data_IF_889704861352
#
_entry.id   IF_889704861352
#
_cell.length_a   1.000
_cell.length_b   1.000
_cell.length_c   1.000
_cell.angle_alpha   90.00
_cell.angle_beta   90.00
_cell.angle_gamma   90.00
#
_symmetry.space_group_name_H-M   'P 1'
#
loop_
_entity.id
_entity.type
_entity.pdbx_description
1 polymer ?
#
# COMPACT_ATOMS: atom_id res chain seq x y z
N UNK A 1 -8.20 -6.70 -23.91
CA UNK A 1 -9.44 -7.24 -23.87
C UNK A 1 -9.23 -8.74 -22.69
N UNK A 2 -10.31 -8.53 -21.82
CA UNK A 2 -10.29 -8.89 -20.83
C UNK A 2 -10.70 -10.59 -20.72
N UNK A 3 -9.82 -11.52 -20.63
CA UNK A 3 -10.19 -12.80 -20.54
C UNK A 3 -11.45 -12.92 -19.51
N UNK A 4 -12.51 -13.15 -20.37
CA UNK A 4 -13.71 -13.74 -19.88
C UNK A 4 -13.57 -14.67 -19.01
N UNK A 5 -13.42 -15.07 -17.78
CA UNK A 5 -14.39 -15.91 -16.54
C UNK A 5 -15.32 -16.35 -16.83
N UNK A 6 -15.74 -17.65 -17.91
CA UNK A 6 -16.74 -18.72 -17.80
C UNK A 6 -16.82 -19.26 -15.98
N UNK A 7 -18.50 -18.88 -15.42
CA UNK A 7 -18.70 -18.93 -14.35
C UNK A 7 -19.87 -20.48 -15.15
N UNK A 8 -19.30 -21.51 -14.66
CA UNK A 8 -20.20 -22.88 -14.66
C UNK A 8 -21.28 -22.69 -12.97
N UNK A 9 -22.32 -23.38 -13.51
CA UNK A 9 -23.60 -23.74 -12.21
C UNK A 9 -22.35 -24.34 -11.33
N UNK A 10 -23.13 -23.51 -9.74
CA UNK A 10 -22.21 -23.98 -8.69
C UNK A 10 -22.72 -25.45 -7.91
N UNK A 11 -22.37 -26.27 -8.00
CA UNK A 11 -23.06 -27.41 -7.46
C UNK A 11 -22.98 -27.95 -5.88
N UNK A 12 -23.85 -28.26 -5.18
CA UNK A 12 -24.57 -28.65 -4.14
C UNK A 12 -24.77 -29.27 -3.48
N UNK A 13 -23.79 -30.41 -2.49
CA UNK A 13 -24.62 -31.22 -2.06
C UNK A 13 -24.48 -31.50 -0.52
N UNK A 14 -25.35 -32.39 0.27
CA UNK A 14 -24.88 -32.08 1.66
C UNK A 14 -23.99 -33.31 2.07
N UNK A 15 -23.21 -32.99 3.06
CA UNK A 15 -22.46 -34.09 3.42
C UNK A 15 -22.98 -33.91 4.97
N UNK A 16 -21.79 -35.18 5.49
CA UNK A 16 -22.12 -34.91 7.24
C UNK A 16 -21.01 -35.85 7.97
N UNK A 17 -20.89 -35.53 9.36
CA UNK A 17 -19.44 -36.10 10.00
C UNK A 17 -20.11 -37.51 10.27
N UNK A 18 -19.03 -38.46 9.78
CA UNK A 18 -19.58 -39.63 10.83
C UNK A 18 -18.47 -40.48 11.96
N UNK A 19 -19.50 -40.37 13.00
CA UNK A 19 -18.80 -40.94 14.11
C UNK A 19 -18.37 -42.43 13.78
N UNK A 20 -17.32 -42.55 13.98
CA UNK A 20 -16.36 -43.43 13.89
C UNK A 20 -16.66 -44.77 14.64
N UNK A 21 -17.34 -45.66 14.60
CA UNK A 21 -17.19 -46.88 15.26
C UNK A 21 -15.73 -47.87 14.83
N UNK A 22 -15.49 -48.08 15.98
CA UNK A 22 -13.88 -48.68 15.86
C UNK A 22 -13.91 -49.73 15.28
N UNK A 23 -13.10 -50.32 14.35
CA UNK A 23 -12.31 -51.31 14.32
C UNK A 23 -10.70 -51.82 13.58
N UNK A 24 -10.40 -52.68 13.83
CA UNK A 24 -9.44 -52.59 13.66
C UNK A 24 -8.92 -53.46 12.69
N UNK A 25 -7.56 -53.37 11.72
CA UNK A 25 -6.66 -54.57 11.13
C UNK A 25 -6.06 -53.50 9.55
N UNK A 26 -4.84 -53.67 9.41
CA UNK A 26 -3.71 -54.56 8.85
C UNK A 26 -3.24 -54.26 8.01
N UNK A 27 -1.53 -54.28 8.26
CA UNK A 27 -0.67 -54.47 7.15
C UNK A 27 -0.34 -53.69 5.67
N UNK A 28 1.19 -52.63 6.28
CA UNK A 28 2.07 -53.47 5.15
C UNK A 28 2.34 -52.59 3.96
N UNK A 29 3.62 -52.17 4.27
CA UNK A 29 4.66 -51.97 2.43
C UNK A 29 5.00 -50.28 2.55
N UNK A 30 6.40 -50.04 1.92
CA UNK A 30 7.38 -50.34 1.97
C UNK A 30 8.36 -49.67 1.17
N UNK A 31 9.70 -48.95 1.25
CA UNK A 31 10.72 -48.68 0.45
C UNK A 31 10.25 -46.94 -0.66
N UNK A 32 11.13 -46.48 -1.14
CA UNK A 32 12.68 -45.69 -0.91
C UNK A 32 12.38 -44.53 -2.23
N UNK A 33 13.15 -43.42 -1.32
CA UNK A 33 13.64 -42.40 -2.03
C UNK A 33 14.86 -42.42 -3.67
N UNK A 34 14.43 -41.31 -4.48
CA UNK A 34 15.32 -41.09 -5.87
C UNK A 34 16.01 -39.63 -5.89
N UNK A 35 17.16 -39.74 -6.28
CA UNK A 35 17.56 -38.57 -6.22
C UNK A 35 17.75 -37.05 -7.41
N UNK A 36 17.48 -36.13 -6.89
CA UNK A 36 18.71 -35.04 -7.31
C UNK A 36 18.88 -34.57 -8.88
N UNK A 37 18.95 -33.37 -9.14
CA UNK A 37 20.24 -32.46 -9.76
C UNK A 37 19.39 -31.19 -10.27
N UNK A 38 20.58 -30.24 -10.51
CA UNK A 38 20.86 -28.93 -10.56
C UNK A 38 20.81 -29.23 -12.08
N UNK A 39 20.98 -27.61 -12.58
CA UNK A 39 21.99 -26.95 -13.74
C UNK A 39 21.40 -25.38 -13.05
N UNK A 40 22.34 -24.45 -13.81
CA UNK A 40 22.98 -23.24 -13.28
C UNK A 40 23.08 -22.51 -14.72
N UNK A 41 23.09 -20.99 -15.13
CA UNK A 41 22.34 -20.87 -16.10
C UNK A 41 23.65 -19.56 -17.18
N UNK A 42 22.89 -18.53 -18.09
CA UNK A 42 22.95 -16.98 -18.43
C UNK A 42 23.36 -17.81 -20.16
N UNK A 43 23.58 -16.39 -21.26
CA UNK A 43 23.52 -14.86 -20.90
C UNK A 43 22.93 -14.23 -21.60
N UNK A 44 23.23 -12.43 -21.45
CA UNK A 44 22.43 -11.14 -22.18
C UNK A 44 22.93 -11.23 -23.33
N UNK A 45 21.71 -10.15 -24.32
CA UNK A 45 21.97 -9.17 -24.77
C UNK A 45 20.64 -8.53 -25.35
N UNK A 46 19.95 -7.09 -25.35
CA UNK A 46 20.59 -6.14 -26.06
C UNK A 46 19.52 -4.98 -26.57
N UNK A 47 20.42 -3.45 -26.22
CA UNK A 47 19.45 -2.72 -27.35
C UNK A 47 17.85 -2.27 -27.02
N UNK A 48 17.40 -1.12 -26.98
CA UNK A 48 17.80 -0.13 -26.58
C UNK A 48 16.24 1.13 -26.71
N UNK A 49 16.37 2.55 -26.54
CA UNK A 49 15.48 3.44 -26.21
C UNK A 49 14.81 3.59 -26.93
N UNK A 50 13.39 3.67 -26.26
CA UNK A 50 12.65 4.77 -26.63
C UNK A 50 11.37 5.28 -26.02
N UNK A 51 11.80 6.77 -26.07
CA UNK A 51 10.89 7.83 -24.63
C UNK A 51 9.67 8.28 -25.16
N UNK A 52 8.73 8.36 -23.99
CA UNK A 52 7.78 9.52 -23.73
C UNK A 52 6.24 8.45 -23.65
N UNK A 53 5.06 9.03 -23.22
CA UNK A 53 4.97 9.78 -22.18
C UNK A 53 4.46 10.15 -20.27
N UNK A 54 4.83 11.15 -20.13
CA UNK A 54 4.17 11.17 -18.96
C UNK A 54 3.07 11.25 -18.54
N UNK A 55 2.34 10.65 -17.07
CA UNK A 55 1.35 10.72 -17.06
C UNK A 55 1.39 9.79 -15.52
N UNK A 56 0.79 11.21 -14.41
CA UNK A 56 0.30 11.03 -13.32
C UNK A 56 0.42 9.50 -12.39
N UNK A 57 1.17 10.04 -11.17
CA UNK A 57 0.43 8.90 -10.33
C UNK A 57 1.33 9.95 -8.53
N UNK A 58 0.15 10.01 -7.63
CA UNK A 58 0.60 10.61 -6.75
C UNK A 58 -0.06 9.61 -5.47
N UNK A 59 0.13 10.33 -4.15
CA UNK A 59 0.88 9.58 -2.88
C UNK A 59 0.14 9.92 -1.73
N UNK A 60 -0.30 8.94 -0.82
CA UNK A 60 -0.44 8.92 0.39
C UNK A 60 1.28 8.38 1.85
N UNK A 61 0.91 9.25 2.82
CA UNK A 61 1.97 8.37 3.95
C UNK A 61 1.42 7.55 5.04
N UNK A 62 1.79 6.73 6.10
CA UNK A 62 1.71 6.14 7.08
C UNK A 62 2.89 5.54 7.40
N UNK A 63 3.45 5.32 9.12
CA UNK A 63 4.45 4.80 9.32
C UNK A 63 4.83 2.90 10.06
N UNK A 64 5.57 2.57 10.07
CA UNK A 64 5.86 1.64 11.35
C UNK A 64 6.26 0.09 11.26
N UNK A 65 7.68 0.13 11.45
CA UNK A 65 8.72 -1.25 12.13
C UNK A 65 8.40 -2.84 11.74
N UNK A 66 9.08 -3.22 11.19
CA UNK A 66 9.36 -4.79 11.33
C UNK A 66 9.57 -5.51 12.63
N UNK A 67 8.95 -6.30 12.84
CA UNK A 67 9.47 -7.71 13.63
C UNK A 67 9.83 -8.62 12.36
N UNK A 68 11.29 -8.76 12.63
CA UNK A 68 11.37 -10.06 11.99
C UNK A 68 11.17 -11.54 12.17
N UNK A 69 10.04 -12.50 11.78
CA UNK A 69 9.49 -13.36 11.23
C UNK A 69 10.23 -14.44 10.69
N UNK A 70 11.46 -14.54 11.59
CA UNK A 70 12.44 -15.94 10.79
C UNK A 70 10.80 -17.07 10.22
N UNK A 71 10.94 -17.19 9.01
CA UNK A 71 10.23 -18.11 8.27
C UNK A 71 10.38 -19.53 8.89
N UNK A 72 10.72 -19.98 10.48
CA UNK A 72 11.55 -21.72 9.78
C UNK A 72 9.77 -22.21 9.05
N UNK A 73 10.52 -22.30 8.03
CA UNK A 73 9.71 -23.54 7.50
C UNK A 73 10.07 -25.00 8.78
N UNK A 74 9.06 -25.18 9.17
CA UNK A 74 8.39 -26.56 9.97
C UNK A 74 7.94 -27.33 9.29
N UNK A 75 8.73 -28.29 8.61
CA UNK A 75 8.17 -28.97 8.23
C UNK A 75 7.59 -30.27 9.23
N UNK A 76 6.66 -29.45 9.82
CA UNK A 76 5.67 -30.61 10.68
C UNK A 76 5.48 -32.13 9.88
N UNK A 77 6.26 -33.32 10.10
CA UNK A 77 5.05 -34.17 9.88
C UNK A 77 3.84 -34.46 9.84
N UNK A 78 3.14 -34.62 8.55
CA UNK A 78 1.88 -34.76 8.49
C UNK A 78 1.58 -35.82 9.27
N UNK A 79 1.67 -36.85 9.54
CA UNK A 79 1.29 -37.84 10.41
C UNK A 79 0.18 -38.23 11.67
N UNK A 80 -0.17 -37.31 12.40
CA UNK A 80 -1.02 -37.55 13.03
C UNK A 80 -2.24 -36.51 13.27
N UNK A 81 -2.88 -36.29 11.83
CA UNK A 81 -4.40 -35.86 11.59
C UNK A 81 -5.63 -37.01 11.45
N UNK A 82 -6.08 -37.25 12.91
CA UNK A 82 -7.18 -38.46 12.58
C UNK A 82 -8.18 -37.82 11.38
N UNK A 83 -8.17 -38.24 10.30
CA UNK A 83 -9.22 -37.29 9.24
C UNK A 83 -10.38 -38.40 9.74
N UNK A 84 -12.12 -37.56 10.19
CA UNK A 84 -12.86 -37.40 10.39
C UNK A 84 -13.14 -37.91 8.75
N UNK A 85 -14.31 -38.90 8.70
CA UNK A 85 -14.15 -39.41 7.55
C UNK A 85 -15.87 -38.65 7.21
N UNK A 86 -15.91 -38.11 6.44
CA UNK A 86 -17.35 -37.26 6.01
C UNK A 86 -18.02 -38.05 4.75
N UNK A 87 -19.23 -38.35 5.11
CA UNK A 87 -19.62 -38.84 4.27
C UNK A 87 -21.14 -38.41 3.63
N UNK A 88 -21.15 -38.33 2.29
CA UNK A 88 -22.09 -37.75 1.51
C UNK A 88 -23.60 -38.18 1.20
N UNK A 89 -24.29 -37.41 1.91
CA UNK A 89 -25.86 -37.65 2.34
C UNK A 89 -26.68 -37.54 0.76
N UNK A 90 -26.55 -36.53 0.09
CA UNK A 90 -27.00 -36.14 -1.24
C UNK A 90 -26.55 -35.43 -1.86
N UNK A 91 -27.05 -35.49 -3.24
CA UNK A 91 -25.83 -34.81 -4.66
C UNK A 91 -26.86 -33.68 -4.82
N UNK A 92 -28.17 -33.43 -4.32
CA UNK A 92 -29.00 -32.29 -4.52
C UNK A 92 -29.14 -31.23 -3.34
N UNK A 93 -29.40 -29.87 -3.53
CA UNK A 93 -29.41 -29.38 -2.10
C UNK A 93 -30.88 -29.51 -1.28
N UNK A 94 -30.33 -30.49 -0.47
CA UNK A 94 -32.02 -30.30 0.74
C UNK A 94 -31.48 -29.63 1.53
N UNK A 95 -32.31 -29.46 2.49
CA UNK A 95 -32.47 -28.62 3.70
C UNK A 95 -31.50 -29.64 4.88
N UNK A 96 -30.37 -29.14 5.49
CA UNK A 96 -29.75 -29.53 6.58
C UNK A 96 -30.83 -29.73 7.55
N UNK A 97 -30.77 -30.96 8.15
CA UNK A 97 -31.81 -30.93 9.24
C UNK A 97 -31.57 -31.59 10.26
N UNK A 98 -30.22 -31.13 10.63
CA UNK A 98 -28.80 -32.01 11.72
C UNK A 98 -27.77 -30.63 12.09
N UNK A 99 -26.99 -30.54 13.35
CA UNK A 99 -26.16 -29.66 13.16
C UNK A 99 -24.53 -30.04 12.63
N UNK A 100 -24.68 -31.00 12.21
CA UNK A 100 -23.23 -31.79 11.75
C UNK A 100 -23.62 -32.49 10.60
N UNK A 101 -24.43 -31.51 9.60
CA UNK A 101 -24.42 -31.44 8.42
C UNK A 101 -24.44 -30.22 7.45
N UNK A 102 -23.61 -30.14 6.39
CA UNK A 102 -22.88 -28.87 6.01
C UNK A 102 -23.24 -29.04 4.48
N UNK A 103 -23.53 -27.81 3.86
CA UNK A 103 -23.53 -27.90 2.30
C UNK A 103 -22.05 -27.46 1.77
N UNK A 104 -21.67 -29.29 0.56
CA UNK A 104 -20.19 -28.49 0.30
C UNK A 104 -20.75 -28.11 -1.08
N UNK A 105 -20.27 -26.35 -1.42
CA UNK A 105 -20.27 -25.48 -2.32
C UNK A 105 -19.34 -25.79 -3.08
N UNK A 106 -19.55 -26.27 -4.82
CA UNK A 106 -18.01 -26.12 -5.44
C UNK A 106 -18.72 -25.09 -6.73
N UNK A 107 -17.47 -24.77 -6.67
CA UNK A 107 -18.10 -22.78 -7.58
C UNK A 107 -16.75 -23.25 -8.74
N UNK A 108 -16.75 -23.89 -9.82
CA UNK A 108 -16.20 -24.06 -11.09
C UNK A 108 -15.62 -23.17 -11.46
N UNK A 109 -14.61 -22.73 -12.31
CA UNK A 109 -13.86 -21.50 -12.95
C UNK A 109 -13.33 -22.02 -13.88
N UNK A 110 -13.68 -22.41 -15.48
CA UNK A 110 -12.51 -22.22 -16.26
C UNK A 110 -11.82 -20.89 -16.90
N UNK A 111 -10.53 -21.16 -17.54
CA UNK A 111 -9.66 -19.82 -18.09
C UNK A 111 -10.24 -20.07 -19.48
N UNK A 112 -10.73 -19.22 -20.12
CA UNK A 112 -10.52 -19.04 -21.61
C UNK A 112 -9.19 -19.38 -22.42
N UNK A 113 -8.22 -18.85 -21.54
CA UNK A 113 -7.06 -18.72 -22.43
C UNK A 113 -6.22 -20.61 -22.25
N UNK A 114 -6.97 -21.33 -21.65
CA UNK A 114 -6.60 -23.13 -21.28
C UNK A 114 -7.99 -23.61 -20.88
N UNK A 115 -8.43 -23.89 -21.77
CA UNK A 115 -9.67 -24.45 -21.63
C UNK A 115 -10.17 -26.10 -21.02
N UNK A 116 -8.91 -26.88 -20.98
CA UNK A 116 -8.32 -27.64 -20.12
C UNK A 116 -7.95 -27.51 -18.56
N UNK A 117 -7.58 -26.27 -18.22
CA UNK A 117 -7.27 -25.74 -16.71
C UNK A 117 -8.13 -25.17 -15.89
N UNK A 118 -8.29 -26.25 -15.10
CA UNK A 118 -9.64 -25.58 -13.81
C UNK A 118 -9.07 -25.29 -13.26
N UNK A 119 -10.02 -24.38 -12.20
CA UNK A 119 -9.90 -23.62 -10.91
C UNK A 119 -11.59 -24.41 -9.88
N UNK A 120 -11.27 -24.60 -8.66
CA UNK A 120 -12.09 -25.25 -7.93
C UNK A 120 -12.44 -24.46 -7.40
N UNK A 121 -13.16 -23.75 -6.16
CA UNK A 121 -13.16 -23.62 -5.15
C UNK A 121 -13.94 -24.17 -4.36
N UNK A 122 -14.14 -24.76 -3.24
CA UNK A 122 -14.74 -25.56 -2.41
C UNK A 122 -15.00 -25.14 -0.89
N UNK A 123 -16.01 -25.04 -0.59
CA UNK A 123 -16.31 -24.18 0.88
C UNK A 123 -17.67 -24.90 1.42
N UNK A 124 -17.82 -25.19 2.56
CA UNK A 124 -18.88 -25.81 3.60
C UNK A 124 -19.82 -24.85 4.04
N UNK A 125 -20.94 -25.03 3.95
CA UNK A 125 -21.68 -23.86 4.34
C UNK A 125 -22.63 -24.46 5.90
N UNK A 126 -22.81 -24.41 7.03
CA UNK A 126 -23.95 -24.42 7.80
C UNK A 126 -25.57 -24.00 7.60
N UNK A 127 -25.89 -24.70 8.53
CA UNK A 127 -27.67 -24.97 8.37
C UNK A 127 -27.85 -23.03 8.85
N UNK A 128 -27.22 -21.95 9.11
CA UNK A 128 -27.39 -21.01 9.29
C UNK A 128 -26.43 -19.76 7.48
N UNK A 129 -25.85 -20.45 7.11
CA UNK A 129 -26.03 -19.86 5.93
C UNK A 129 -24.16 -19.26 6.39
N UNK A 130 -23.73 -19.91 7.17
CA UNK A 130 -21.65 -19.24 7.65
C UNK A 130 -20.80 -20.61 6.93
N UNK A 131 -19.71 -20.09 6.48
CA UNK A 131 -18.76 -20.93 5.78
C UNK A 131 -17.88 -21.39 7.24
N UNK A 132 -18.32 -22.43 7.20
CA UNK A 132 -17.39 -23.47 7.96
C UNK A 132 -15.90 -22.74 8.37
N UNK A 133 -15.57 -22.45 9.61
CA UNK A 133 -14.31 -21.76 9.93
C UNK A 133 -13.80 -20.61 8.94
N UNK A 134 -14.78 -20.18 8.25
CA UNK A 134 -13.97 -19.26 7.41
C UNK A 134 -13.12 -19.95 6.28
N UNK A 135 -13.24 -21.14 6.22
CA UNK A 135 -12.12 -21.57 5.31
C UNK A 135 -12.82 -22.00 3.76
N UNK A 136 -11.88 -22.17 2.52
CA UNK A 136 -12.28 -22.39 1.57
C UNK A 136 -10.94 -23.24 0.89
N UNK A 137 -11.08 -24.25 0.49
CA UNK A 137 -10.18 -24.93 -0.58
C UNK A 137 -10.12 -24.65 -2.28
N UNK A 138 -8.97 -24.75 -2.48
CA UNK A 138 -8.40 -24.35 -4.07
C UNK A 138 -7.57 -25.00 -4.54
N UNK A 139 -8.39 -25.93 -5.58
CA UNK A 139 -7.68 -26.62 -6.51
C UNK A 139 -7.57 -26.22 -7.19
N UNK A 140 -6.42 -26.83 -8.32
CA UNK A 140 -6.57 -26.46 -9.54
C UNK A 140 -5.62 -27.82 -10.55
N UNK A 141 -6.69 -28.16 -11.70
CA UNK A 141 -6.05 -29.34 -12.39
C UNK A 141 -6.62 -29.39 -13.97
N UNK A 142 -5.99 -29.98 -14.45
CA UNK A 142 -5.82 -30.11 -16.01
C UNK A 142 -6.73 -31.56 -16.23
N UNK A 143 -8.26 -31.07 -17.29
CA UNK A 143 -8.32 -32.53 -17.65
C UNK A 143 -8.07 -33.71 -17.81
N UNK A 144 -6.72 -33.26 -18.85
CA UNK A 144 -5.97 -34.74 -18.85
C UNK A 144 -5.35 -35.42 -18.42
N UNK A 145 -4.92 -34.30 -16.67
CA UNK A 145 -4.25 -35.26 -15.55
C UNK A 145 -3.11 -34.84 -16.16
N UNK A 146 -2.34 -34.39 -16.90
CA UNK A 146 -1.14 -33.80 -17.71
C UNK A 146 -1.05 -32.45 -17.05
N UNK A 147 -0.20 -32.40 -16.31
CA UNK A 147 0.62 -30.04 -16.36
C UNK A 147 1.22 -30.29 -17.65
N UNK A 148 0.79 -28.61 -17.56
CA UNK A 148 1.80 -28.19 -19.19
C UNK A 148 1.55 -26.70 -18.98
N UNK A 149 2.89 -26.12 -19.35
CA UNK A 149 2.99 -25.08 -19.59
C UNK A 149 2.09 -24.27 -20.61
N UNK A 150 1.41 -22.95 -19.81
CA UNK A 150 0.36 -22.11 -20.88
C UNK A 150 0.68 -21.07 -20.83
N UNK A 151 0.74 -20.41 -22.15
CA UNK A 151 1.18 -18.55 -22.05
C UNK A 151 0.25 -17.93 -21.26
N UNK A 152 0.65 -17.43 -19.91
CA UNK A 152 -0.09 -16.19 -19.23
C UNK A 152 0.07 -15.22 -20.17
N UNK A 153 -1.21 -14.21 -20.28
CA UNK A 153 -1.28 -13.65 -20.88
C UNK A 153 -1.40 -12.28 -20.16
N UNK A 154 0.10 -11.46 -20.82
CA UNK A 154 0.39 -10.20 -19.78
C UNK A 154 -0.63 -9.57 -19.01
N UNK A 155 -0.85 -9.41 -17.61
CA UNK A 155 -1.84 -8.94 -17.01
C UNK A 155 -2.28 -7.32 -17.24
N UNK A 156 -1.43 -6.70 -17.77
CA UNK A 156 -1.80 -5.21 -18.13
C UNK A 156 -0.80 -4.33 -17.77
N UNK A 157 -0.74 -3.46 -17.59
CA UNK A 157 0.07 -2.35 -16.93
C UNK A 157 -0.63 -2.34 -15.14
N UNK A 158 0.05 -2.38 -14.32
CA UNK A 158 0.41 -1.99 -12.78
C UNK A 158 0.31 -0.39 -12.64
N UNK A 159 -0.30 0.25 -11.76
CA UNK A 159 -0.60 0.85 -10.96
C UNK A 159 -0.04 0.86 -9.25
N UNK A 160 1.21 1.55 -9.36
CA UNK A 160 2.14 1.77 -7.85
C UNK A 160 1.48 3.09 -6.81
N UNK A 161 1.57 2.58 -6.04
CA UNK A 161 1.04 3.69 -5.18
C UNK A 161 2.13 3.47 -3.91
N UNK A 162 3.30 4.27 -3.94
CA UNK A 162 4.46 3.92 -2.92
C UNK A 162 3.55 5.18 -1.68
N UNK A 163 3.82 4.78 -0.53
CA UNK A 163 3.75 5.58 0.33
C UNK A 163 5.34 6.16 0.88
N UNK A 164 5.27 7.35 1.43
CA UNK A 164 6.55 7.55 1.83
C UNK A 164 6.37 8.33 3.34
N UNK A 165 7.76 8.03 3.87
CA UNK A 165 7.42 8.98 5.36
C UNK A 165 8.93 9.69 5.65
N UNK A 166 8.89 9.89 6.93
CA UNK A 166 10.28 10.94 7.27
C UNK A 166 10.98 10.35 8.74
N UNK A 167 11.88 9.37 8.47
CA UNK A 167 13.03 8.67 9.47
C UNK A 167 12.68 10.17 10.75
N UNK A 168 12.14 10.64 11.55
CA UNK A 168 12.37 11.12 12.35
C UNK A 168 13.79 10.73 13.54
N UNK A 169 14.08 9.45 13.54
CA UNK A 169 15.09 9.16 14.41
C UNK A 169 16.17 9.50 13.71
N UNK A 170 16.75 10.00 12.78
CA UNK A 170 17.83 10.60 11.87
C UNK A 170 17.51 11.50 11.05
N UNK A 171 18.88 12.04 11.33
CA UNK A 171 18.94 13.52 10.33
C UNK A 171 20.40 13.31 9.36
N UNK A 172 20.31 13.66 8.27
CA UNK A 172 21.28 14.06 7.24
C UNK A 172 22.42 15.18 7.87
N UNK A 173 23.42 14.54 7.46
CA UNK A 173 24.98 15.29 8.05
C UNK A 173 24.66 16.18 7.02
N UNK A 174 24.49 16.14 5.46
CA UNK A 174 24.11 17.12 4.67
C UNK A 174 23.69 18.15 5.04
N UNK A 175 22.15 17.75 4.98
CA UNK A 175 21.19 19.01 4.75
C UNK A 175 20.45 19.80 6.24
N UNK A 176 20.75 18.80 7.26
CA UNK A 176 20.28 18.85 8.07
C UNK A 176 18.51 18.84 8.40
N UNK A 177 18.40 17.63 7.41
CA UNK A 177 16.73 17.49 7.62
C UNK A 177 16.87 15.91 7.85
N UNK A 178 15.55 15.19 8.11
CA UNK A 178 15.13 14.22 8.00
C UNK A 178 15.11 13.15 6.83
N UNK A 179 15.46 11.89 6.65
CA UNK A 179 15.75 11.63 5.48
C UNK A 179 14.01 11.18 5.20
N UNK A 180 13.87 10.71 3.61
CA UNK A 180 12.40 10.27 3.29
C UNK A 180 13.12 8.55 3.04
N UNK A 181 12.25 7.92 3.63
CA UNK A 181 12.23 6.45 3.50
C UNK A 181 10.50 6.23 2.75
N UNK A 182 11.24 4.74 1.55
CA UNK A 182 9.99 4.56 1.38
C UNK A 182 9.26 3.07 2.54
N UNK A 183 7.53 3.69 2.22
CA UNK A 183 6.52 2.81 2.95
C UNK A 183 5.85 2.02 2.06
N UNK A 184 4.89 1.44 2.89
CA UNK A 184 3.88 0.21 2.22
C UNK A 184 3.49 0.71 0.95
N UNK A 185 3.67 -0.60 -0.27
CA UNK A 185 3.19 -0.16 -1.68
C UNK A 185 2.30 -1.05 -2.20
N UNK A 186 1.30 -0.37 -2.27
CA UNK A 186 0.10 -0.35 -3.34
C UNK A 186 0.71 -1.04 -4.37
N UNK A 187 0.73 -2.18 -5.33
CA UNK A 187 0.48 -2.54 -6.64
C UNK A 187 -0.57 -3.19 -7.49
N UNK A 188 -1.31 -2.48 -8.07
CA UNK A 188 -2.85 -2.51 -8.58
C UNK A 188 -3.20 -2.51 -9.82
N UNK A 189 -4.03 -3.42 -10.31
CA UNK A 189 -4.60 -2.90 -11.77
C UNK A 189 -5.87 -1.96 -11.46
N UNK A 190 -6.37 -1.36 -10.73
CA UNK A 190 -7.21 -0.56 -10.87
C UNK A 190 -6.71 0.49 -9.12
N UNK A 191 -7.15 1.95 -9.36
CA UNK A 191 -7.10 2.34 -7.78
C UNK A 191 -8.90 2.95 -7.57
N UNK A 192 -9.36 2.27 -6.67
CA UNK A 192 -10.84 2.39 -6.17
C UNK A 192 -10.39 2.15 -4.29
N UNK A 193 -11.45 2.67 -3.95
CA UNK A 193 -11.72 2.37 -2.02
C UNK A 193 -11.59 0.98 -1.98
N UNK A 194 -11.73 0.31 -2.37
CA UNK A 194 -11.69 -1.51 -1.87
C UNK A 194 -9.75 -1.43 -2.07
N UNK A 195 -9.26 -0.72 -2.43
CA UNK A 195 -7.38 -1.07 -2.82
C UNK A 195 -6.79 -0.94 -1.59
N UNK A 196 -7.44 0.66 -1.43
CA UNK A 196 -7.05 1.34 -0.22
C UNK A 196 -7.40 0.48 0.97
N UNK A 197 -8.44 -0.10 0.78
CA UNK A 197 -9.35 -0.46 2.03
C UNK A 197 -8.17 -2.02 2.36
N UNK A 198 -7.98 -2.51 1.52
CA UNK A 198 -6.46 -3.58 1.68
C UNK A 198 -5.54 -2.90 1.87
N UNK A 199 -4.90 -2.15 1.10
CA UNK A 199 -3.21 -1.10 1.90
C UNK A 199 -3.92 -1.24 3.57
N UNK A 200 -4.64 -0.36 3.62
CA UNK A 200 -4.65 0.57 4.88
C UNK A 200 -4.99 -1.03 6.01
N UNK A 201 -5.75 -1.84 5.49
CA UNK A 201 -5.83 -2.97 6.21
C UNK A 201 -4.33 -4.27 6.78
N UNK A 202 -4.05 -4.20 5.68
CA UNK A 202 -2.71 -4.90 6.09
C UNK A 202 -1.75 -4.05 6.61
N UNK A 203 -1.53 -2.85 6.44
CA UNK A 203 -0.61 -1.66 6.90
C UNK A 203 -0.60 -1.79 8.25
N UNK A 204 -2.46 -1.82 8.81
CA UNK A 204 -2.56 -1.81 10.84
C UNK A 204 -2.18 -3.01 11.00
N UNK A 205 -2.63 -4.26 10.11
CA UNK A 205 -2.09 -5.67 10.97
C UNK A 205 -0.80 -6.10 11.11
N UNK A 206 0.33 -4.97 10.15
CA UNK A 206 1.27 -5.14 10.62
C UNK A 206 2.10 -4.23 11.56
N UNK A 207 1.12 -2.94 12.10
CA UNK A 207 1.41 -2.11 12.40
C UNK A 207 0.75 -1.60 13.29
N UNK A 208 -0.32 -2.45 14.47
CA UNK A 208 -1.50 -1.71 15.36
C UNK A 208 -1.64 -0.70 15.72
N UNK A 209 -0.10 0.08 16.01
CA UNK A 209 0.01 1.43 16.91
C UNK A 209 -0.94 2.29 15.81
N UNK A 210 -0.64 2.16 14.68
CA UNK A 210 -0.99 3.38 13.54
C UNK A 210 -2.35 3.83 13.72
N UNK A 211 -3.12 2.73 13.78
CA UNK A 211 -4.24 3.57 13.96
C UNK A 211 -4.81 4.19 14.59
N UNK A 212 -4.44 4.22 15.99
CA UNK A 212 -4.15 5.10 17.08
C UNK A 212 -3.20 6.57 17.15
N UNK A 213 -2.14 6.36 16.75
CA UNK A 213 -0.63 7.01 16.77
C UNK A 213 -0.72 7.84 15.42
N UNK A 214 -1.43 7.73 14.24
CA UNK A 214 -1.19 8.65 13.37
C UNK A 214 -1.45 10.32 13.13
N UNK A 215 -0.66 10.92 13.23
CA UNK A 215 -0.82 12.45 13.64
C UNK A 215 -1.88 12.84 12.06
N UNK A 216 -0.60 12.46 11.24
CA UNK A 216 -1.29 13.21 10.09
C UNK A 216 -0.89 12.57 9.31
N UNK A 217 -1.85 12.50 7.87
CA UNK A 217 -1.55 12.04 6.22
C UNK A 217 -1.67 13.07 5.16
N UNK A 218 -0.76 13.13 4.42
CA UNK A 218 -0.95 14.14 3.21
C UNK A 218 -1.04 13.64 2.15
N UNK A 219 -1.93 14.08 1.07
CA UNK A 219 -2.20 13.43 -0.34
C UNK A 219 -1.92 14.39 -1.09
N UNK A 220 -2.48 14.29 -2.77
CA UNK A 220 -2.55 15.42 -3.83
C UNK A 220 -3.81 15.50 -3.79
N UNK A 221 -4.71 14.90 -2.83
CA UNK A 221 -6.31 14.58 -3.15
C UNK A 221 -7.13 14.25 -4.24
N UNK A 222 -6.56 13.11 -4.34
CA UNK A 222 -7.57 11.97 -4.88
C UNK A 222 -8.34 11.74 -3.73
N UNK A 223 -9.75 12.01 -3.85
CA UNK A 223 -11.09 11.36 -3.02
C UNK A 223 -11.19 10.19 -2.08
N UNK A 224 -11.44 9.07 -3.47
CA UNK A 224 -11.11 7.93 -2.80
C UNK A 224 -10.12 7.47 -1.66
N UNK A 225 -8.58 8.09 -1.98
CA UNK A 225 -7.51 7.80 -0.94
C UNK A 225 -7.83 8.63 0.47
N UNK A 226 -7.72 9.78 0.52
CA UNK A 226 -8.03 10.75 1.22
C UNK A 226 -9.18 10.33 2.52
N UNK A 227 -10.53 9.96 1.59
CA UNK A 227 -12.04 9.99 2.35
C UNK A 227 -11.61 8.41 3.04
N UNK A 228 -10.84 7.38 2.20
CA UNK A 228 -10.59 6.12 3.21
C UNK A 228 -9.77 6.43 3.95
N UNK A 229 -8.84 6.59 4.06
CA UNK A 229 -7.90 6.70 5.28
C UNK A 229 -8.35 8.11 6.27
N UNK A 230 -9.34 9.07 6.01
CA UNK A 230 -10.21 9.72 6.89
C UNK A 230 -10.51 8.73 8.04
N UNK A 231 -11.49 7.92 7.16
CA UNK A 231 -12.41 7.31 7.58
C UNK A 231 -11.43 6.28 8.65
N UNK A 232 -10.22 5.23 8.07
CA UNK A 232 -9.35 4.14 9.46
C UNK A 232 -9.32 4.99 10.19
N UNK A 233 -8.13 6.01 9.94
CA UNK A 233 -7.41 6.50 11.10
C UNK A 233 -8.25 7.84 11.14
N UNK A 234 -8.83 8.18 12.20
CA UNK A 234 -9.79 9.31 12.88
C UNK A 234 -9.30 10.10 13.65
N UNK A 235 -8.19 9.77 13.87
CA UNK A 235 -7.12 10.53 14.88
C UNK A 235 -6.39 11.37 13.99
N UNK A 236 -5.91 10.95 13.25
CA UNK A 236 -4.85 12.01 11.74
C UNK A 236 -5.75 12.88 11.01
N UNK A 237 -4.72 14.06 10.95
CA UNK A 237 -5.05 14.95 10.69
C UNK A 237 -4.93 14.65 8.62
N UNK A 238 -5.86 15.27 7.96
CA UNK A 238 -5.65 15.06 6.51
C UNK A 238 -4.88 16.74 6.20
N UNK A 239 -3.84 16.64 5.08
CA UNK A 239 -3.15 17.56 4.70
C UNK A 239 -3.32 17.10 3.47
N UNK A 240 -4.14 18.37 2.39
CA UNK A 240 -4.03 18.47 1.02
C UNK A 240 -2.79 19.07 0.51
N UNK A 241 -2.31 19.08 -0.63
CA UNK A 241 -1.06 18.96 -1.24
C UNK A 241 -0.88 20.72 -2.04
N UNK A 242 -0.85 21.80 -1.44
CA UNK A 242 -0.63 22.87 -1.86
C UNK A 242 -0.11 22.84 -3.54
N UNK A 243 0.82 22.45 -4.00
CA UNK A 243 1.40 22.48 -5.25
C UNK A 243 -0.01 22.08 -6.41
N UNK A 244 -0.07 20.83 -5.74
CA UNK A 244 -1.32 20.27 -6.70
C UNK A 244 -2.68 21.15 -6.71
N UNK A 245 -3.21 21.53 -5.82
CA UNK A 245 -4.43 22.17 -5.36
C UNK A 245 -4.05 23.74 -6.40
N UNK A 246 -3.23 24.34 -6.07
CA UNK A 246 -2.49 25.73 -7.37
C UNK A 246 -2.90 25.70 -8.53
N UNK A 247 -2.24 24.00 -8.92
CA UNK A 247 -2.16 23.98 -10.20
C UNK A 247 -3.99 23.45 -11.28
N UNK A 248 -4.60 22.80 -9.69
CA UNK A 248 -5.75 22.52 -9.85
C UNK A 248 -6.71 24.33 -10.44
N UNK A 249 -6.52 24.96 -9.58
CA UNK A 249 -6.44 26.74 -9.72
C UNK A 249 -6.30 26.91 -11.16
N UNK A 250 -5.35 27.04 -11.32
CA UNK A 250 -4.71 27.30 -12.76
C UNK A 250 -5.24 26.53 -13.78
N UNK A 251 -5.49 25.44 -13.51
CA UNK A 251 -6.09 24.80 -15.00
C UNK A 251 -7.60 25.43 -14.88
N UNK A 252 -8.07 25.80 -13.69
CA UNK A 252 -9.91 26.50 -13.91
C UNK A 252 -9.81 28.04 -14.47
N UNK A 253 -8.39 28.38 -14.15
CA UNK A 253 -8.06 30.11 -14.36
C UNK A 253 -7.96 30.12 -16.64
N UNK A 254 -7.98 28.55 -16.61
CA UNK A 254 -7.42 28.73 -18.13
C UNK A 254 -7.89 30.04 -19.45
N UNK A 255 -7.34 30.75 -19.70
CA UNK A 255 -8.30 31.94 -20.39
C UNK A 255 -8.06 33.01 -19.87
N UNK A 256 -7.10 33.07 -18.78
CA UNK A 256 -7.17 34.28 -18.09
C UNK A 256 -6.16 34.86 -18.74
N UNK A 257 -5.71 36.30 -18.20
CA UNK A 257 -4.46 36.97 -18.27
C UNK A 257 -3.34 36.02 -17.27
N UNK A 258 -2.28 36.27 -17.32
CA UNK A 258 -1.30 35.95 -16.35
C UNK A 258 -1.34 36.65 -15.34
N UNK A 259 -1.39 37.97 -15.27
CA UNK A 259 -1.31 39.17 -14.01
C UNK A 259 -2.51 38.60 -13.48
N UNK A 260 -4.10 38.65 -13.71
CA UNK A 260 -5.24 38.25 -13.25
C UNK A 260 -4.87 36.66 -12.75
N UNK A 261 -4.56 35.56 -13.31
CA UNK A 261 -4.02 34.26 -13.07
C UNK A 261 -3.20 34.79 -11.56
N UNK A 262 -2.13 35.25 -11.44
CA UNK A 262 -0.92 35.86 -10.12
C UNK A 262 -1.96 36.07 -9.44
N UNK A 263 -2.50 37.35 -9.33
CA UNK A 263 -3.46 38.20 -8.65
C UNK A 263 -4.15 36.95 -7.79
N UNK A 264 -5.19 36.04 -8.15
CA UNK A 264 -5.76 35.62 -8.13
C UNK A 264 -5.21 34.01 -6.84
N UNK A 265 -3.73 33.50 -7.37
CA UNK A 265 -2.96 32.89 -6.82
C UNK A 265 -2.52 33.34 -5.41
N UNK A 266 -2.29 34.69 -5.66
CA UNK A 266 -1.67 35.20 -4.35
C UNK A 266 -2.63 35.18 -3.38
N UNK A 267 -3.80 35.85 -3.67
CA UNK A 267 -5.11 35.85 -2.75
C UNK A 267 -5.14 34.75 -2.41
N UNK A 268 -5.41 33.49 -2.99
CA UNK A 268 -5.29 32.22 -2.34
C UNK A 268 -4.33 31.56 -1.55
N UNK A 269 -3.36 31.64 -2.00
CA UNK A 269 -1.82 31.09 -1.24
C UNK A 269 -0.80 32.06 -0.49
N UNK A 270 -1.26 33.58 -0.90
CA UNK A 270 -0.42 34.42 -0.29
C UNK A 270 1.00 34.55 -1.41
N UNK A 271 1.83 35.50 -1.12
CA UNK A 271 2.80 35.96 -1.65
C UNK A 271 3.76 36.41 -1.00
N UNK A 272 5.44 35.56 -1.31
CA UNK A 272 6.78 36.27 -0.57
C UNK A 272 7.04 37.31 -1.24
N UNK A 273 7.26 38.84 -0.58
CA UNK A 273 7.93 39.40 -0.99
C UNK A 273 9.28 39.77 0.07
N UNK A 274 10.36 40.00 -0.43
CA UNK A 274 11.63 39.55 0.04
C UNK A 274 11.77 38.58 0.67
N UNK A 275 11.84 38.46 2.14
CA UNK A 275 11.53 37.64 2.99
C UNK A 275 10.84 37.36 4.10
N UNK A 276 9.45 38.05 3.47
CA UNK A 276 8.75 38.50 4.21
C UNK A 276 7.17 37.38 3.51
N UNK A 277 6.84 36.48 4.03
CA UNK A 277 5.43 35.94 3.65
C UNK A 277 4.78 36.74 4.13
N UNK A 278 3.66 37.41 2.79
CA UNK A 278 2.16 38.17 2.93
C UNK A 278 0.78 36.19 2.90
N UNK A 279 0.25 36.33 3.90
CA UNK A 279 -0.23 35.03 4.09
C UNK A 279 -1.53 35.36 2.82
N UNK A 280 -2.29 33.99 2.30
CA UNK A 280 -3.64 34.45 1.46
C UNK A 280 -4.64 33.49 2.51
N UNK A 281 -5.78 33.30 1.56
CA UNK A 281 -6.90 32.74 1.97
C UNK A 281 -6.70 31.41 3.21
N UNK A 282 -5.44 30.42 2.62
CA UNK A 282 -5.08 29.66 3.41
C UNK A 282 -4.15 29.38 4.67
N UNK A 283 -3.69 30.96 4.62
CA UNK A 283 -3.13 31.36 5.93
C UNK A 283 -3.93 31.73 6.73
N UNK A 284 -5.06 32.11 6.33
CA UNK A 284 -6.23 32.31 7.37
C UNK A 284 -6.22 31.78 9.11
N UNK A 285 -6.61 32.48 10.28
CA UNK A 285 -6.32 31.42 11.43
C UNK A 285 -7.50 30.83 11.85
N UNK A 286 -8.79 31.48 11.19
CA UNK A 286 -10.34 30.21 11.79
C UNK A 286 -10.87 30.73 10.47
N UNK A 287 -11.73 29.41 10.19
CA UNK A 287 -13.05 29.58 9.13
C UNK A 287 -13.96 31.04 8.96
N UNK A 288 -13.89 31.83 10.22
CA UNK A 288 -14.47 33.08 10.31
C UNK A 288 -14.19 34.01 8.97
N UNK A 289 -12.66 34.03 9.86
CA UNK A 289 -11.87 35.60 9.24
C UNK A 289 -11.55 34.58 7.87
N UNK A 290 -11.28 33.61 7.63
CA UNK A 290 -11.29 32.83 5.90
C UNK A 290 -12.31 33.20 5.07
N UNK A 291 -13.46 33.24 5.76
CA UNK A 291 -15.34 33.64 5.20
C UNK A 291 -15.43 35.49 4.77
N UNK A 292 -15.02 36.09 5.88
CA UNK A 292 -14.94 37.43 5.57
C UNK A 292 -13.90 37.56 4.81
N UNK A 293 -12.91 37.21 4.39
CA UNK A 293 -11.80 37.08 3.54
C UNK A 293 -12.42 37.25 2.23
N UNK A 294 -13.01 35.75 1.84
CA UNK A 294 -13.00 34.94 0.81
C UNK A 294 -14.62 36.31 0.06
N UNK A 295 -15.38 36.67 1.19
CA UNK A 295 -16.24 37.76 0.54
C UNK A 295 -15.50 38.74 -0.10
N UNK A 296 -15.07 39.34 0.60
CA UNK A 296 -14.12 40.59 -0.12
C UNK A 296 -13.38 40.51 -1.41
N UNK A 297 -12.95 39.28 -1.58
CA UNK A 297 -12.13 38.69 -2.39
C UNK A 297 -13.21 38.72 -4.01
N UNK A 298 -14.14 38.28 -3.26
CA UNK A 298 -15.26 37.24 -4.50
C UNK A 298 -15.51 38.69 -5.49
N UNK A 299 -15.81 39.66 -4.83
CA UNK A 299 -16.10 40.49 -5.12
C UNK A 299 -15.58 41.31 -6.82
N UNK A 300 -14.16 41.74 -6.35
CA UNK A 300 -12.70 41.94 -7.09
C UNK A 300 -12.46 41.01 -8.12
N UNK A 301 -12.73 39.37 -7.56
CA UNK A 301 -12.56 38.41 -8.62
C UNK A 301 -13.82 38.50 -9.74
N UNK A 302 -14.68 39.06 -9.88
CA UNK A 302 -16.15 38.51 -10.61
C UNK A 302 -15.25 39.66 -11.67
N UNK A 303 -14.75 40.65 -11.42
CA UNK A 303 -14.17 41.82 -12.21
C UNK A 303 -13.16 41.04 -13.14
N UNK A 304 -12.37 40.31 -13.33
CA UNK A 304 -11.51 39.85 -13.73
C UNK A 304 -11.07 38.02 -13.96
N UNK A 305 -11.89 37.26 -13.53
CA UNK A 305 -11.87 35.79 -13.69
C UNK A 305 -13.38 35.48 -14.26
N UNK A 306 -13.71 34.12 -15.09
CA UNK A 306 -14.93 34.29 -15.68
C UNK A 306 -16.01 33.72 -14.66
N UNK A 307 -17.14 33.78 -14.28
CA UNK A 307 -17.75 33.28 -13.25
C UNK A 307 -17.67 31.38 -12.78
N UNK A 308 -17.40 30.83 -13.90
CA UNK A 308 -17.39 29.33 -13.98
C UNK A 308 -15.96 29.20 -13.28
N UNK A 309 -15.35 29.85 -12.71
CA UNK A 309 -14.37 29.84 -11.64
C UNK A 309 -14.34 30.18 -10.42
N UNK A 310 -15.60 31.23 -9.77
CA UNK A 310 -15.70 31.24 -8.81
C UNK A 310 -16.30 29.84 -8.25
N UNK A 311 -17.54 29.49 -9.25
CA UNK A 311 -18.51 28.72 -9.09
C UNK A 311 -17.83 27.35 -8.79
N UNK A 312 -16.73 26.69 -9.48
CA UNK A 312 -16.12 25.76 -8.81
C UNK A 312 -15.38 26.30 -7.73
N UNK A 313 -14.88 27.42 -7.80
CA UNK A 313 -13.83 27.53 -6.16
C UNK A 313 -14.46 27.27 -4.90
N UNK A 314 -15.87 27.75 -5.20
CA UNK A 314 -16.95 27.79 -4.01
C UNK A 314 -17.13 26.22 -3.78
N UNK A 315 -16.87 25.06 -4.81
CA UNK A 315 -17.38 23.76 -4.32
C UNK A 315 -15.82 23.10 -3.52
N UNK A 316 -15.05 23.80 -3.61
CA UNK A 316 -13.66 23.38 -3.13
C UNK A 316 -12.95 23.61 -1.44
N UNK A 317 -14.08 24.54 -1.21
CA UNK A 317 -14.42 25.72 0.11
C UNK A 317 -14.02 24.65 1.35
N UNK A 318 -15.10 23.38 1.28
CA UNK A 318 -15.32 22.53 2.20
C UNK A 318 -13.72 21.29 2.50
N UNK A 319 -13.03 21.59 1.15
CA UNK A 319 -11.79 20.97 1.59
C UNK A 319 -10.73 22.02 1.63
N UNK A 320 -10.68 23.17 1.56
CA UNK A 320 -9.72 23.73 1.89
C UNK A 320 -9.88 24.31 3.80
N UNK A 321 -10.65 24.63 4.03
CA UNK A 321 -11.09 24.04 5.80
C UNK A 321 -10.91 23.25 6.28
N UNK A 322 -10.96 21.93 5.73
CA UNK A 322 -10.42 20.88 6.27
C UNK A 322 -9.33 20.47 6.15
N UNK A 323 -8.59 20.75 5.28
CA UNK A 323 -7.15 19.89 4.92
C UNK A 323 -5.90 21.11 4.70
N UNK A 324 -6.60 22.63 4.53
CA UNK A 324 -5.24 23.48 4.03
C UNK A 324 -5.29 24.73 5.07
N UNK A 325 -5.96 24.83 5.49
CA UNK A 325 -6.08 26.19 6.53
C UNK A 325 -5.08 25.94 7.51
N UNK A 326 -4.53 27.07 8.29
CA UNK A 326 -3.28 27.28 9.42
C UNK A 326 -3.46 26.52 10.02
N UNK A 327 -4.38 26.44 10.93
CA UNK A 327 -4.99 25.91 11.92
C UNK A 327 -4.78 23.90 11.50
N UNK A 328 -5.40 23.79 10.57
CA UNK A 328 -5.50 21.97 9.92
C UNK A 328 -3.39 22.03 10.37
N UNK A 329 -3.30 22.87 9.10
CA UNK A 329 -2.04 22.69 8.82
C UNK A 329 -0.49 22.57 10.78
N UNK A 330 -1.13 23.19 11.35
CA UNK A 330 -0.39 23.46 12.57
C UNK A 330 -0.79 22.18 13.43
N UNK A 331 -2.02 21.43 13.15
CA UNK A 331 -2.23 20.27 13.96
C UNK A 331 -1.56 19.09 13.54
N UNK A 332 -1.56 19.17 12.21
CA UNK A 332 -0.44 18.21 11.43
C UNK A 332 1.19 18.35 11.22
N UNK A 333 1.39 18.88 12.33
CA UNK A 333 3.23 19.44 13.13
C UNK A 333 3.91 20.04 11.73
N UNK A 334 3.19 21.37 11.27
CA UNK A 334 4.12 21.77 9.82
C UNK A 334 4.61 23.07 10.55
N UNK A 335 4.78 23.01 11.90
CA UNK A 335 5.47 24.41 12.42
C UNK A 335 4.29 25.23 13.31
N UNK A 336 5.16 26.74 13.34
CA UNK A 336 4.43 27.49 14.04
C UNK A 336 5.14 28.69 13.47
N UNK A 337 5.25 29.67 12.52
CA UNK A 337 3.91 29.41 11.66
C UNK A 337 3.60 28.14 11.20
N UNK A 338 2.64 27.59 10.82
CA UNK A 338 2.64 26.05 9.82
C UNK A 338 2.67 26.60 8.45
N UNK A 339 3.97 25.68 7.70
CA UNK A 339 4.59 25.66 6.89
C UNK A 339 3.44 24.59 5.68
N UNK A 340 4.06 25.11 4.54
CA UNK A 340 2.48 25.02 3.65
C UNK A 340 3.23 23.11 3.19
N UNK A 341 1.82 22.35 2.94
CA UNK A 341 2.20 20.88 2.72
C UNK A 341 2.24 20.82 1.04
N UNK A 342 3.49 20.00 1.06
CA UNK A 342 3.95 19.90 -0.53
C UNK A 342 4.15 18.17 -0.44
N UNK A 343 4.09 17.40 -1.41
CA UNK A 343 4.22 15.97 -1.86
C UNK A 343 5.58 15.92 -2.24
N UNK A 344 6.49 16.66 -2.15
CA UNK A 344 8.00 16.58 -2.56
C UNK A 344 8.92 15.26 -2.08
N UNK A 345 8.26 14.83 -0.73
CA UNK A 345 8.71 13.25 -0.51
C UNK A 345 8.57 12.37 -1.14
N UNK A 346 6.98 12.41 -1.56
CA UNK A 346 6.30 11.05 -2.21
C UNK A 346 6.89 11.33 -3.78
N UNK A 347 7.36 12.22 -4.28
CA UNK A 347 8.09 12.49 -5.43
C UNK A 347 9.11 12.24 -5.73
N UNK A 348 9.82 12.48 -4.60
CA UNK A 348 11.43 11.94 -4.03
C UNK A 348 11.44 10.09 -4.04
N UNK A 349 10.44 9.85 -3.45
CA UNK A 349 10.39 8.12 -3.21
C UNK A 349 10.05 8.35 -5.02
N UNK A 350 9.36 8.37 -5.32
CA UNK A 350 9.16 8.14 -6.82
C UNK A 350 9.83 8.20 -7.79
N UNK A 351 10.82 9.14 -7.17
CA UNK A 351 12.50 9.68 -8.31
C UNK A 351 13.52 7.78 -7.93
N UNK A 352 13.60 7.51 -6.39
CA UNK A 352 14.38 6.58 -6.06
C UNK A 352 14.05 5.34 -6.80
N UNK A 353 12.36 5.05 -6.66
CA UNK A 353 12.09 3.49 -7.23
C UNK A 353 12.13 3.55 -9.02
N UNK A 354 12.04 5.18 -9.65
CA UNK A 354 12.23 4.87 -11.10
C UNK A 354 13.60 4.72 -11.10
N UNK A 355 14.81 4.79 -10.61
CA UNK A 355 16.04 4.60 -10.53
C UNK A 355 16.76 3.24 -9.91
N UNK A 356 16.12 3.10 -8.84
CA UNK A 356 15.94 1.67 -8.84
C UNK A 356 15.71 0.48 -9.71
N UNK A 357 14.78 0.88 -10.52
CA UNK A 357 14.57 0.17 -11.58
C UNK A 357 15.30 0.67 -12.97
N UNK A 358 15.69 1.62 -12.85
CA UNK A 358 16.92 2.23 -14.08
C UNK A 358 15.87 2.82 -15.01
N UNK A 359 14.76 3.05 -14.86
CA UNK A 359 13.89 4.17 -15.60
C UNK A 359 13.35 2.76 -17.03
N UNK A 360 13.56 1.43 -16.47
CA UNK A 360 13.20 0.28 -17.25
C UNK A 360 11.97 0.03 -16.91
N UNK A 361 10.85 -0.25 -17.56
CA UNK A 361 9.74 -1.28 -17.54
C UNK A 361 10.51 -2.87 -16.85
N UNK A 362 9.55 -3.11 -15.74
CA UNK A 362 9.81 -4.40 -15.22
C UNK A 362 8.75 -5.30 -15.01
N UNK A 363 8.50 -6.73 -14.94
CA UNK A 363 7.74 -7.57 -15.08
C UNK A 363 7.17 -7.42 -13.48
N UNK A 364 5.89 -8.40 -12.24
CA UNK A 364 5.88 -7.87 -11.20
C UNK A 364 6.78 -8.17 -10.53
N UNK A 365 7.49 -9.63 -10.92
CA UNK A 365 8.56 -10.29 -9.64
C UNK A 365 9.72 -9.82 -9.99
N UNK A 366 10.16 -8.92 -10.77
CA UNK A 366 11.82 -7.75 -10.87
C UNK A 366 11.30 -6.84 -10.46
N UNK A 367 10.18 -6.20 -10.28
CA UNK A 367 9.94 -5.48 -9.78
C UNK A 367 9.76 -5.22 -8.45
N UNK A 368 9.49 -6.54 -7.76
CA UNK A 368 9.16 -6.42 -6.11
C UNK A 368 10.77 -6.76 -6.01
N UNK A 369 11.66 -7.04 -6.48
CA UNK A 369 13.08 -7.39 -6.04
C UNK A 369 13.83 -6.60 -6.07
N UNK A 370 13.45 -5.50 -7.20
CA UNK A 370 13.91 -3.85 -7.26
C UNK A 370 13.72 -3.21 -6.22
N UNK A 371 12.26 -3.39 -5.71
CA UNK A 371 11.55 -2.88 -4.05
C UNK A 371 12.19 -3.37 -2.81
N UNK A 372 12.77 -4.55 -2.58
CA UNK A 372 13.40 -5.24 -2.21
C UNK A 372 14.69 -4.30 -1.59
N UNK A 373 15.26 -4.70 -2.96
CA UNK A 373 16.62 -3.88 -2.91
C UNK A 373 16.71 -2.20 -2.37
N UNK A 374 16.18 -1.36 -2.88
CA UNK A 374 15.80 -0.02 -2.27
C UNK A 374 15.12 -0.11 -0.84
N UNK A 375 14.61 -1.03 -0.08
CA UNK A 375 14.14 -1.05 1.34
C UNK A 375 15.10 -1.56 1.89
N UNK A 376 16.00 -2.83 1.45
CA UNK A 376 17.58 -3.30 2.26
C UNK A 376 18.56 -1.96 1.82
N UNK A 377 18.79 -1.07 1.47
CA UNK A 377 19.33 0.10 1.19
C UNK A 377 19.23 0.81 2.36
N UNK A 378 17.78 1.38 2.02
CA UNK A 378 17.49 2.03 3.37
C UNK A 378 17.65 1.64 5.00
N UNK A 379 17.73 0.22 4.70
CA UNK A 379 17.84 -0.38 6.63
C UNK A 379 19.68 -0.07 6.22
N UNK A 380 20.31 -0.32 5.61
CA UNK A 380 21.88 -0.32 5.79
C UNK A 380 21.96 0.81 6.17
N UNK A 381 21.55 1.84 5.09
CA UNK A 381 21.96 3.35 6.13
C UNK A 381 21.53 3.58 7.20
N UNK A 382 20.24 3.08 7.89
CA UNK A 382 20.19 3.37 9.08
C UNK A 382 21.35 2.18 10.07
N UNK A 383 21.80 1.16 9.62
CA UNK A 383 22.86 0.83 10.39
C UNK A 383 23.89 1.19 10.46
N UNK A 384 24.63 1.92 9.25
CA UNK A 384 25.27 2.50 9.46
C UNK A 384 25.53 3.75 10.33
N UNK A 385 24.40 4.08 10.03
CA UNK A 385 24.61 5.53 11.46
C UNK A 385 24.41 4.81 12.78
N UNK A 386 24.33 3.70 12.99
CA UNK A 386 24.36 3.12 14.31
C UNK A 386 25.59 3.17 14.60
N UNK A 387 26.57 2.86 13.59
CA UNK A 387 27.74 2.63 13.81
C UNK A 387 28.83 4.07 13.52
N UNK A 388 28.19 5.22 13.67
CA UNK A 388 28.53 6.61 13.35
C UNK A 388 29.08 6.84 12.18
N UNK A 389 28.36 6.26 10.92
CA UNK A 389 28.99 5.86 9.70
C UNK A 389 28.31 6.18 8.73
N UNK A 390 28.20 6.61 7.33
CA UNK A 390 27.63 7.16 6.71
C UNK A 390 26.63 8.34 6.37
N UNK A 391 25.89 8.31 5.55
CA UNK A 391 25.56 10.25 5.45
C UNK A 391 24.24 10.41 6.52
N UNK A 392 24.04 9.82 7.43
CA UNK A 392 22.92 9.95 8.18
C UNK A 392 23.50 10.30 10.11
N UNK A 393 22.55 10.59 10.70
CA UNK A 393 23.40 10.49 12.43
C UNK A 393 21.37 10.35 12.71
N UNK A 394 22.00 9.95 14.43
CA UNK A 394 20.56 9.92 14.89
C UNK A 394 20.58 11.21 15.40
N UNK A 395 19.76 11.84 15.93
CA UNK A 395 19.06 13.01 16.68
C UNK A 395 19.49 13.20 18.06
N UNK A 396 19.62 14.12 18.09
CA UNK A 396 20.52 13.99 19.73
C UNK A 396 20.17 13.06 20.47
N UNK A 397 18.82 13.43 20.96
CA UNK A 397 17.80 12.73 22.27
C UNK A 397 18.26 10.72 21.93
N UNK A 398 18.30 10.55 20.62
CA UNK A 398 18.77 9.29 20.32
C UNK A 398 20.25 8.57 20.29
N UNK A 399 21.06 9.68 20.31
CA UNK A 399 22.42 9.28 20.22
C UNK A 399 22.91 8.41 20.60
N UNK A 400 22.30 7.95 22.32
CA UNK A 400 22.65 6.61 22.89
C UNK A 400 22.99 5.12 22.26
N UNK A 401 21.92 5.44 21.41
CA UNK A 401 21.53 3.93 20.10
C UNK A 401 22.95 3.98 19.30
N UNK A 402 23.62 5.01 19.27
CA UNK A 402 24.88 4.93 18.41
C UNK A 402 26.23 3.98 18.94
N UNK A 403 26.94 3.21 18.30
CA UNK A 403 27.95 2.61 18.99
C UNK A 403 29.07 2.98 18.33
N UNK A 404 30.01 3.00 18.99
CA UNK A 404 31.31 3.08 18.53
C UNK A 404 32.01 2.00 18.18
N UNK A 405 32.39 1.94 16.96
CA UNK A 405 32.70 0.58 15.72
C UNK A 405 34.13 0.24 16.37
N UNK A 406 35.23 1.17 16.90
CA UNK A 406 36.08 1.08 17.40
C UNK A 406 36.16 -0.03 18.79
N UNK A 407 35.31 0.42 19.27
CA UNK A 407 34.82 -0.77 20.67
C UNK A 407 34.72 -2.44 20.50
N UNK A 408 34.15 -2.88 19.19
CA UNK A 408 33.54 -3.64 18.90
C UNK A 408 34.65 -4.39 17.86
N UNK A 409 35.71 -3.57 17.64
CA UNK A 409 36.38 -4.88 17.08
C UNK A 409 37.67 -6.06 17.85
N UNK A 410 37.35 -4.95 19.24
CA UNK A 410 37.97 -5.36 20.52
C UNK A 410 37.39 -6.48 20.80
N UNK A 411 35.95 -6.51 20.92
CA UNK A 411 35.01 -7.70 21.44
C UNK A 411 34.95 -8.78 21.02
N UNK A 412 35.26 -8.62 19.22
CA UNK A 412 34.95 -9.86 18.34
C UNK A 412 35.04 -11.21 18.62
N UNK A 413 36.34 -11.12 19.43
CA UNK A 413 37.23 -12.07 20.08
C UNK A 413 36.69 -12.84 20.73
N UNK A 414 35.81 -12.16 21.25
CA UNK A 414 34.58 -13.20 22.59
C UNK A 414 32.94 -12.95 21.93
N UNK A 415 32.62 -13.75 21.54
CA UNK A 415 30.72 -14.07 21.20
C UNK A 415 30.24 -13.13 22.22
N UNK A 416 29.20 -12.07 21.74
CA UNK A 416 28.20 -11.85 22.05
C UNK A 416 26.72 -11.66 21.16
N UNK A 417 25.58 -11.87 21.72
CA UNK A 417 24.39 -11.99 21.11
C UNK A 417 23.53 -10.31 21.03
N UNK A 418 23.47 -10.30 20.11
CA UNK A 418 22.49 -9.07 19.69
C UNK A 418 21.17 -9.14 20.51
N UNK A 419 20.88 -8.22 21.68
CA UNK A 419 19.38 -8.00 22.21
C UNK A 419 18.19 -7.69 21.39
N UNK A 420 17.35 -8.31 21.48
CA UNK A 420 16.30 -8.61 20.43
C UNK A 420 15.20 -7.22 20.85
N UNK A 421 15.23 -6.30 19.35
CA UNK A 421 14.81 -5.14 19.76
C UNK A 421 13.17 -5.44 19.62
#
# INVERSE_FOLDING_TARGET
SHAKIKKEPADVIVISDDEAASSVNGDGISCDPLHVTSCDPLPFSGASFDLLPENQMTMGHIHAWEQESTWKTEEESIDDFEVQKVSMLSNKKDTLTTSDQYHLVRKYRRLNLCEDFNKIISYAIDRRGNIMNNVAFVQYYFDSGVERPFVVKRHGAFYVTPMSYENLFLVSNRTKKHPTFLGPVLISHNLDESCYSHLTFVTTQKSPLLEDNLIAFGTDGEKALYNHFGKKFKSAVHVRCMGHFSENCKTHLKGVSLENQNKILNDIFGKNIEDTHYGGLIDCECEDIFTATLNSLIDAWHAIVPDRFIAWFKTVIPEILSSMLAPVRGKAGLGKPPLPFYNYRSESINHVIKEGVQYKKQDLPDFILSLQNIISSQIEMIKLAIFRRGNYKFIEDLKYLEIDWLYKMNEIRGKIILPRL
#
